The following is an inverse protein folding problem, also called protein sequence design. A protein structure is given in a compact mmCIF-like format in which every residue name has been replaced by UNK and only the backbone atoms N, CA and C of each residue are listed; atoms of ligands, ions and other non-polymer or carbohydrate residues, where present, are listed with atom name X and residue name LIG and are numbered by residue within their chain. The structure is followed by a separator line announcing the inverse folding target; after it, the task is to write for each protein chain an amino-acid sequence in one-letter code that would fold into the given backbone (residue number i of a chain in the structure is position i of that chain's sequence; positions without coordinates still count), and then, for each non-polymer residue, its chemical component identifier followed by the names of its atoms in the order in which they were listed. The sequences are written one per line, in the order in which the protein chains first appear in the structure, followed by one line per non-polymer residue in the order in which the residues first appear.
data_IF_893438255896
#
_entry.id   IF_893438255896
#
_cell.length_a   1.000
_cell.length_b   1.000
_cell.length_c   1.000
_cell.angle_alpha   90.00
_cell.angle_beta   90.00
_cell.angle_gamma   90.00
#
_symmetry.space_group_name_H-M   'P 1'
#
loop_
_entity.id
_entity.type
_entity.pdbx_description
1 polymer ?
#
# COMPACT_ATOMS: atom_id res chain seq x y z
N UNK A 1 -4.75 4.32 9.86
CA UNK A 1 -5.42 4.62 8.84
C UNK A 1 -6.95 4.87 8.73
N UNK A 2 -7.27 3.60 8.51
CA UNK A 2 -8.88 3.76 7.94
C UNK A 2 -9.34 4.59 9.00
N UNK A 3 -9.50 5.12 10.32
CA UNK A 3 -10.15 5.53 11.29
C UNK A 3 -9.97 7.12 11.34
N UNK A 4 -8.48 7.26 10.59
CA UNK A 4 -8.33 8.76 10.06
C UNK A 4 -8.63 9.45 8.69
N UNK A 5 -9.04 8.25 7.77
CA UNK A 5 -9.59 8.68 6.58
C UNK A 5 -11.45 9.12 6.88
N UNK A 6 -11.66 7.91 7.38
CA UNK A 6 -13.22 8.43 8.06
C UNK A 6 -13.58 9.55 8.61
N UNK A 7 -12.67 9.76 9.16
CA UNK A 7 -12.77 11.23 10.03
C UNK A 7 -12.40 12.13 9.01
N UNK A 8 -12.21 11.92 7.89
CA UNK A 8 -11.77 12.86 6.83
C UNK A 8 -13.26 12.85 5.41
N UNK A 9 -14.37 12.23 5.81
CA UNK A 9 -15.18 11.75 5.42
C UNK A 9 -15.00 11.10 3.85
N UNK A 10 -14.16 10.17 3.52
CA UNK A 10 -13.60 9.45 2.80
C UNK A 10 -14.07 7.98 2.60
N UNK A 11 -14.95 7.79 1.99
CA UNK A 11 -15.17 5.98 1.99
C UNK A 11 -13.99 5.07 1.75
N UNK A 12 -13.73 4.41 3.18
CA UNK A 12 -12.96 2.94 3.04
C UNK A 12 -13.05 2.15 3.93
N UNK A 13 -12.64 1.40 3.09
CA UNK A 13 -12.88 -0.18 3.87
C UNK A 13 -11.40 -0.70 3.75
N UNK A 14 -11.38 -2.07 4.61
CA UNK A 14 -10.11 -2.66 4.64
C UNK A 14 -10.57 -4.04 5.02
N UNK A 15 -9.13 -4.87 4.03
CA UNK A 15 -9.34 -6.28 4.48
C UNK A 15 -7.92 -6.88 4.54
N UNK A 16 -7.67 -7.88 5.52
CA UNK A 16 -6.78 -8.58 6.12
C UNK A 16 -6.93 -10.26 5.33
N UNK A 17 -5.93 -10.43 4.60
CA UNK A 17 -5.76 -11.67 4.01
C UNK A 17 -6.29 -13.21 5.14
N UNK A 18 -6.81 -13.99 4.80
CA UNK A 18 -6.19 -15.14 5.46
C UNK A 18 -5.55 -16.00 5.08
N UNK A 19 -4.30 -16.35 5.77
CA UNK A 19 -2.80 -16.07 5.61
C UNK A 19 -3.08 -18.21 5.24
N UNK A 20 -4.30 -18.67 6.49
CA UNK A 20 -3.98 -20.05 5.93
C UNK A 20 -4.55 -20.43 4.60
N UNK A 21 -5.98 -19.95 3.87
CA UNK A 21 -6.73 -19.76 2.40
C UNK A 21 -6.01 -19.69 1.79
N UNK A 22 -5.08 -18.00 1.75
CA UNK A 22 -5.02 -17.60 1.16
C UNK A 22 -3.40 -16.90 0.67
N UNK A 23 -2.88 -17.69 1.68
CA UNK A 23 -1.33 -17.02 1.78
C UNK A 23 -0.84 -15.86 2.15
N UNK A 24 0.48 -15.55 1.76
CA UNK A 24 0.80 -14.19 1.98
C UNK A 24 1.14 -13.22 0.69
N UNK A 25 0.93 -11.93 0.81
CA UNK A 25 1.37 -10.67 -0.28
C UNK A 25 -0.37 -10.56 -0.76
N UNK A 26 -0.55 -9.61 -2.00
CA UNK A 26 -1.20 -9.22 -2.83
C UNK A 26 -1.64 -10.48 -3.64
N UNK A 27 -2.95 -10.00 -4.24
CA UNK A 27 -3.59 -11.54 -4.82
C UNK A 27 -4.51 -10.79 -5.96
N UNK A 28 -3.69 -10.74 -7.58
CA UNK A 28 -5.17 -10.31 -8.84
C UNK A 28 -6.49 -10.59 -8.43
N UNK A 29 -7.28 -11.81 -7.99
CA UNK A 29 -8.35 -12.17 -7.82
C UNK A 29 -9.15 -10.93 -6.67
N UNK A 30 -8.12 -10.66 -5.75
CA UNK A 30 -8.81 -9.64 -4.80
C UNK A 30 -9.08 -8.33 -5.42
N UNK A 31 -7.85 -7.92 -6.01
CA UNK A 31 -7.93 -7.11 -6.84
C UNK A 31 -9.12 -6.51 -7.70
N UNK A 32 -9.10 -7.69 -8.56
CA UNK A 32 -10.20 -7.71 -9.71
C UNK A 32 -11.70 -7.43 -8.17
N UNK A 33 -11.40 -7.83 -7.77
CA UNK A 33 -12.82 -7.67 -6.64
C UNK A 33 -13.38 -6.36 -6.10
N UNK A 34 -12.25 -5.76 -5.78
CA UNK A 34 -12.07 -4.30 -5.12
C UNK A 34 -12.39 -3.52 -6.02
N UNK A 35 -12.37 -3.63 -7.49
CA UNK A 35 -12.21 -2.72 -7.88
C UNK A 35 -14.02 -3.40 -8.99
N UNK A 36 -14.50 -4.39 -9.03
CA UNK A 36 -15.98 -4.74 -9.22
C UNK A 36 -17.15 -4.45 -8.02
N UNK A 37 -16.36 -4.23 -6.71
CA UNK A 37 -17.56 -3.26 -5.76
C UNK A 37 -17.28 -1.69 -5.69
N UNK A 38 -15.97 -1.01 -7.21
CA UNK A 38 -16.15 0.11 -7.09
C UNK A 38 -15.33 0.87 -6.37
N UNK A 39 -14.13 0.14 -5.75
CA UNK A 39 -13.13 0.92 -5.47
C UNK A 39 -12.16 1.85 -6.61
N UNK A 40 -11.97 2.62 -6.41
CA UNK A 40 -10.42 3.38 -7.36
C UNK A 40 -8.98 3.21 -6.80
N UNK A 41 -8.79 3.00 -5.59
CA UNK A 41 -7.40 2.94 -5.29
C UNK A 41 -7.39 2.31 -3.95
N UNK A 42 -6.48 1.12 -3.66
CA UNK A 42 -5.50 -0.11 -2.98
C UNK A 42 -4.84 0.98 -2.04
N UNK A 43 -4.86 1.01 -1.10
CA UNK A 43 -3.51 1.39 -0.09
C UNK A 43 -3.02 -0.29 0.44
N UNK A 44 -1.79 -0.79 0.02
CA UNK A 44 -1.36 -2.02 1.06
C UNK A 44 -0.46 -1.48 1.78
N UNK A 45 -0.61 -2.13 3.17
CA UNK A 45 0.22 -2.28 4.62
C UNK A 45 0.89 -3.26 4.98
N UNK A 46 1.99 -3.29 5.32
CA UNK A 46 2.89 -4.01 5.85
C UNK A 46 3.12 -5.60 4.66
N UNK A 47 3.03 -5.27 3.39
CA UNK A 47 2.74 -5.93 2.30
C UNK A 47 2.94 -5.13 0.64
N UNK A 48 3.31 -5.97 -0.18
CA UNK A 48 3.28 -5.30 -1.49
C UNK A 48 4.39 -4.96 -2.14
N UNK A 49 5.62 -4.77 -1.76
CA UNK A 49 6.81 -4.29 -2.02
C UNK A 49 7.45 -5.30 -3.32
N UNK A 50 6.91 -6.35 -2.89
CA UNK A 50 7.67 -7.32 -4.18
C UNK A 50 6.01 -8.28 -5.13
N UNK A 51 4.91 -7.47 -5.19
CA UNK A 51 3.48 -7.45 -6.16
C UNK A 51 3.71 -6.76 -7.23
N UNK A 52 4.79 -7.40 -7.75
CA UNK A 52 5.40 -6.75 -8.89
C UNK A 52 4.08 -7.19 -10.37
N UNK A 53 3.71 -8.25 -10.37
CA UNK A 53 2.78 -8.53 -11.18
C UNK A 53 1.23 -8.04 -10.87
N UNK A 54 0.75 -8.20 -9.93
CA UNK A 54 -0.53 -7.75 -9.20
C UNK A 54 -0.49 -6.50 -9.50
N UNK A 55 0.51 -5.60 -8.89
CA UNK A 55 0.81 -3.93 -9.21
C UNK A 55 0.26 -4.09 -10.69
N UNK A 56 1.37 -4.28 -11.73
CA UNK A 56 0.46 -4.34 -13.03
C UNK A 56 -0.37 -4.54 -13.46
N UNK A 57 -0.96 -6.04 -12.96
CA UNK A 57 -2.55 -6.29 -13.00
C UNK A 57 -3.71 -5.11 -12.73
N UNK A 58 -3.52 -4.55 -11.28
CA UNK A 58 -4.36 -3.73 -10.70
C UNK A 58 -4.36 -2.25 -11.78
N UNK A 59 -3.02 -2.07 -12.24
CA UNK A 59 -3.31 -0.75 -13.32
C UNK A 59 -3.88 -1.26 -14.88
N UNK A 60 -3.75 -2.36 -15.15
CA UNK A 60 -4.43 -2.80 -16.16
C UNK A 60 -5.99 -3.00 -16.36
N UNK A 61 -6.49 -3.09 -15.06
CA UNK A 61 -7.65 -3.17 -14.84
C UNK A 61 -8.14 -1.42 -14.38
N UNK A 62 -7.40 -0.52 -14.58
CA UNK A 62 -7.14 0.70 -13.86
C UNK A 62 -7.88 0.76 -12.36
N UNK A 63 -7.28 0.21 -11.43
CA UNK A 63 -7.46 0.15 -9.98
C UNK A 63 -5.86 0.58 -9.60
N UNK A 64 -5.89 1.97 -9.04
CA UNK A 64 -4.44 2.89 -8.57
C UNK A 64 -3.78 1.79 -7.21
N UNK A 65 -3.06 1.81 -6.82
CA UNK A 65 -2.20 1.27 -5.82
C UNK A 65 -1.21 2.00 -5.41
N UNK A 66 -1.30 2.58 -3.99
CA UNK A 66 -0.08 3.00 -3.16
C UNK A 66 0.16 1.45 -2.13
N UNK A 67 1.75 1.42 -2.23
CA UNK A 67 2.32 0.20 -1.43
C UNK A 67 3.23 1.12 -0.54
N UNK A 68 2.41 0.68 1.21
CA UNK A 68 3.40 0.62 1.99
C UNK A 68 4.02 -0.36 2.77
N UNK A 69 5.09 -0.54 2.78
CA UNK A 69 5.73 -1.82 2.97
C UNK A 69 7.28 -1.74 4.01
N UNK A 70 7.85 -2.54 3.97
CA UNK A 70 9.31 -2.38 5.16
C UNK A 70 9.88 -3.81 4.58
N UNK A 71 9.49 -4.74 3.51
CA UNK A 71 10.37 -5.82 3.05
C UNK A 71 11.52 -5.74 2.23
N UNK A 72 12.28 -6.65 2.06
CA UNK A 72 13.05 -6.74 1.01
C UNK A 72 13.04 -6.66 -0.49
N UNK A 73 12.76 -5.28 -0.79
CA UNK A 73 12.49 -5.17 -2.15
C UNK A 73 13.27 -6.32 -3.48
N UNK A 74 12.24 -6.45 -4.81
CA UNK A 74 13.07 -7.34 -5.92
C UNK A 74 14.59 -6.58 -6.93
N UNK A 75 14.56 -7.11 -7.34
CA UNK A 75 14.98 -5.80 -8.55
C UNK A 75 14.35 -4.67 -9.20
N UNK A 76 13.26 -4.60 -9.32
CA UNK A 76 12.72 -3.51 -9.86
C UNK A 76 11.25 -3.37 -8.64
N UNK A 77 10.93 -1.85 -8.89
CA UNK A 77 9.71 -1.58 -8.29
C UNK A 77 8.34 -1.78 -8.74
N UNK A 78 7.47 -2.27 -8.27
CA UNK A 78 5.85 -2.74 -8.36
C UNK A 78 5.29 -1.43 -9.02
N UNK A 79 4.60 -1.84 -10.39
CA UNK A 79 3.98 -0.53 -11.25
C UNK A 79 2.77 0.36 -10.34
N UNK A 80 2.96 0.65 -9.28
CA UNK A 80 1.59 1.30 -8.39
C UNK A 80 1.94 3.02 -8.40
N UNK A 81 1.15 3.65 -8.45
CA UNK A 81 1.05 4.95 -8.46
C UNK A 81 2.21 5.47 -7.26
N UNK A 82 2.32 5.02 -6.21
CA UNK A 82 3.58 5.48 -5.21
C UNK A 82 3.85 3.93 -4.26
N UNK A 83 5.52 4.25 -3.73
CA UNK A 83 6.06 2.81 -3.04
C UNK A 83 6.75 3.75 -1.72
N UNK A 84 6.28 3.27 -0.86
CA UNK A 84 6.72 4.02 0.23
C UNK A 84 7.08 3.24 0.78
N UNK A 85 9.11 2.73 0.85
CA UNK A 85 9.43 1.72 1.46
C UNK A 85 10.66 2.32 1.35
N UNK A 86 11.48 2.01 2.79
CA UNK A 86 12.93 2.61 2.87
C UNK A 86 14.04 1.84 2.76
N UNK A 87 13.74 0.38 2.01
CA UNK A 87 14.53 -0.33 1.74
C UNK A 87 14.40 -0.21 -0.27
N UNK A 88 14.10 1.32 -0.64
CA UNK A 88 14.25 0.90 -2.34
C UNK A 88 15.64 1.32 -2.17
N UNK A 89 15.71 0.67 -3.63
CA UNK A 89 17.01 1.09 -3.73
C UNK A 89 17.86 2.06 -4.50
N UNK A 90 16.75 3.01 -5.25
CA UNK A 90 16.44 4.04 -5.73
C UNK A 90 16.22 5.53 -4.45
N UNK A 91 16.85 5.48 -2.96
CA UNK A 91 16.79 6.63 -2.38
C UNK A 91 17.82 6.36 -1.50
N UNK A 92 18.31 7.61 -1.18
CA UNK A 92 19.42 7.30 -0.07
C UNK A 92 19.16 7.73 1.44
N UNK A 93 19.38 6.75 2.28
CA UNK A 93 18.39 7.06 3.38
C UNK A 93 20.16 6.58 4.28
N UNK A 94 20.17 7.42 5.28
CA UNK A 94 21.18 7.03 6.32
C UNK A 94 20.42 7.05 7.41
N UNK A 95 20.56 5.47 8.15
CA UNK A 95 19.65 4.69 9.01
C UNK A 95 17.92 4.26 9.18
N UNK A 96 17.59 3.89 10.27
CA UNK A 96 16.02 3.65 10.13
C UNK A 96 15.73 2.43 8.91
N UNK A 97 16.88 1.04 8.08
CA UNK A 97 15.35 0.70 7.43
C UNK A 97 14.83 -0.74 7.79
N UNK A 98 15.47 -0.79 9.26
CA UNK A 98 14.76 -1.85 9.96
C UNK A 98 13.23 -1.25 10.57
N UNK A 99 12.09 -0.41 10.24
CA UNK A 99 11.05 -0.32 10.90
C UNK A 99 10.05 -1.29 10.58
N UNK A 100 8.79 -0.82 11.07
CA UNK A 100 7.67 -2.32 10.69
C UNK A 100 6.52 -1.62 9.89
N UNK A 101 5.85 -2.38 9.18
CA UNK A 101 5.24 -1.17 8.31
C UNK A 101 4.05 -0.92 8.77
N UNK A 102 3.99 -1.33 10.45
CA UNK A 102 2.81 0.09 10.70
C UNK A 102 3.38 1.58 11.31
N UNK A 103 4.74 1.54 11.21
CA UNK A 103 5.74 2.90 11.55
C UNK A 103 5.23 3.38 10.02
N UNK A 104 5.57 2.78 8.86
CA UNK A 104 5.61 3.26 7.42
C UNK A 104 4.01 3.87 7.41
N UNK A 105 3.05 3.35 7.48
CA UNK A 105 1.53 3.63 7.25
C UNK A 105 1.17 4.84 8.22
N UNK A 106 1.65 4.73 9.52
CA UNK A 106 1.51 5.83 10.43
C UNK A 106 2.60 7.13 9.83
N UNK A 107 3.56 7.18 9.32
CA UNK A 107 4.22 7.97 8.35
C UNK A 107 3.24 8.45 7.27
N UNK A 108 2.47 7.90 6.77
CA UNK A 108 1.65 8.11 5.01
C UNK A 108 0.77 8.92 5.96
N UNK A 109 0.19 7.88 6.91
CA UNK A 109 -0.88 9.15 7.56
C UNK A 109 -0.62 10.70 8.10
N UNK A 110 0.19 10.82 8.80
CA UNK A 110 1.11 11.96 9.00
C UNK A 110 1.38 13.17 8.43
N UNK A 111 1.67 12.71 7.01
CA UNK A 111 1.94 13.39 5.50
C UNK A 111 0.61 13.25 5.13
N UNK A 112 -0.51 12.77 5.01
CA UNK A 112 -1.80 13.21 4.68
C UNK A 112 -2.32 14.23 5.33
N UNK A 113 -2.59 14.09 6.90
CA UNK A 113 -2.83 14.95 7.66
C UNK A 113 -1.91 16.25 7.23
N UNK A 114 -0.59 16.63 7.48
CA UNK A 114 -0.18 17.62 7.07
C UNK A 114 -0.54 18.25 5.61
N UNK A 115 -0.76 17.77 5.03
CA UNK A 115 -1.11 18.13 3.58
C UNK A 115 -2.40 18.74 3.56
N UNK A 116 -3.41 18.15 4.44
CA UNK A 116 -4.58 17.88 4.64
C UNK A 116 -4.43 19.80 5.66
N UNK A 117 -3.55 19.55 6.29
CA UNK A 117 -3.63 20.88 6.79
C UNK A 117 -5.27 20.33 8.29
N UNK A 118 -5.08 19.41 8.96
CA UNK A 118 -5.75 18.58 9.78
C UNK A 118 -4.85 19.03 11.59
N UNK A 119 -3.77 19.80 11.33
CA UNK A 119 -2.89 20.12 12.53
C UNK A 119 -2.94 21.79 12.76
#
# INVERSE_FOLDING_TARGET
MKSFLEEQDIEVSYYIPNRIKEGYGVKKNILEEFKNIGYSLVITVDTGITAIEEAKFAKSIGLDMIITDHHEMQEELPEAVAVVDLKRKDIEIDGFKDIAGCFVAFKLVEAIATELRTF
#
